data_IF_727498175675
#
_entry.id   IF_727498175675
#
_cell.length_a   1.000
_cell.length_b   1.000
_cell.length_c   1.000
_cell.angle_alpha   90.00
_cell.angle_beta   90.00
_cell.angle_gamma   90.00
#
_symmetry.space_group_name_H-M   'P 1'
#
loop_
_entity.id
_entity.type
_entity.pdbx_description
1 polymer ?
#
# COMPACT_ATOMS: atom_id res chain seq x y z
N UNK A 1 11.08 13.05 7.90
CA UNK A 1 10.23 12.09 8.38
C UNK A 1 9.61 11.55 7.70
N UNK A 2 9.80 10.32 6.99
CA UNK A 2 9.97 8.70 6.52
C UNK A 2 8.27 9.05 5.98
N UNK A 3 7.73 9.43 5.01
CA UNK A 3 6.19 9.17 4.60
C UNK A 3 5.73 7.97 3.90
N UNK A 4 4.63 7.64 3.79
CA UNK A 4 4.15 6.27 2.63
C UNK A 4 5.10 6.14 1.53
N UNK A 5 5.36 7.66 0.76
CA UNK A 5 6.06 7.51 -0.32
C UNK A 5 7.23 7.33 -0.32
N UNK A 6 7.80 7.19 0.79
CA UNK A 6 9.72 6.35 0.99
C UNK A 6 9.60 4.78 1.06
N UNK A 7 8.27 4.45 1.32
CA UNK A 7 8.28 3.11 1.71
C UNK A 7 7.63 2.29 0.75
N UNK A 8 6.64 3.10 -0.71
CA UNK A 8 6.20 2.73 -1.60
C UNK A 8 6.90 1.90 -2.72
N UNK A 9 6.69 1.21 -3.48
CA UNK A 9 7.52 0.98 -4.79
C UNK A 9 6.08 0.04 -5.65
N UNK A 10 6.59 0.58 -7.05
CA UNK A 10 5.66 -0.54 -7.86
C UNK A 10 6.49 -1.92 -7.99
N UNK A 11 5.87 -2.78 -8.10
CA UNK A 11 6.43 -4.58 -8.13
C UNK A 11 7.49 -4.88 -9.06
N UNK A 12 6.22 -4.08 -10.64
CA UNK A 12 6.89 -4.31 -11.91
C UNK A 12 6.75 -2.91 -12.36
N UNK A 13 7.66 -2.01 -12.77
CA UNK A 13 7.98 -1.14 -13.55
C UNK A 13 7.85 -0.80 -14.96
N UNK A 14 7.41 -1.51 -15.37
CA UNK A 14 7.09 -1.72 -16.78
C UNK A 14 5.64 -1.58 -17.04
N UNK A 15 5.03 -0.71 -17.39
CA UNK A 15 4.00 -0.94 -17.67
C UNK A 15 2.85 -1.88 -18.63
N UNK A 16 3.50 -2.38 -19.73
CA UNK A 16 3.78 -3.06 -20.56
C UNK A 16 3.33 -4.32 -20.20
N UNK A 17 3.53 -4.71 -18.91
CA UNK A 17 3.23 -6.32 -18.65
C UNK A 17 2.01 -5.93 -17.68
N UNK A 18 1.43 -4.84 -17.94
CA UNK A 18 -0.07 -4.95 -17.48
C UNK A 18 -0.44 -5.52 -15.50
N UNK A 19 0.90 -5.01 -15.06
CA UNK A 19 1.03 -5.28 -13.32
C UNK A 19 0.80 -3.99 -12.84
N UNK A 20 0.35 -3.47 -12.16
CA UNK A 20 0.10 -2.04 -11.41
C UNK A 20 0.17 -2.32 -9.45
N UNK A 21 0.75 -3.50 -9.45
CA UNK A 21 0.74 -4.18 -7.94
C UNK A 21 2.16 -3.06 -7.15
N UNK A 22 1.87 -2.97 -6.59
CA UNK A 22 3.11 -1.92 -5.17
C UNK A 22 2.92 -3.09 -4.15
N UNK A 23 4.50 -2.80 -3.52
CA UNK A 23 4.34 -2.95 -2.22
C UNK A 23 4.31 -2.06 -1.18
N UNK A 24 4.62 -2.06 -0.19
CA UNK A 24 4.56 -0.94 0.86
C UNK A 24 5.36 -1.90 2.05
N UNK A 25 6.60 -1.24 2.00
CA UNK A 25 7.66 -1.90 3.08
C UNK A 25 7.62 -1.04 4.52
N UNK A 26 7.83 -2.00 5.12
CA UNK A 26 7.80 -1.41 7.04
C UNK A 26 6.54 -0.90 7.32
N UNK A 27 5.43 -1.79 7.32
CA UNK A 27 4.15 -1.03 7.32
C UNK A 27 3.74 -0.68 8.60
N UNK A 28 3.46 0.89 9.05
CA UNK A 28 2.65 1.47 9.95
C UNK A 28 1.28 1.74 10.55
N UNK A 29 1.02 1.90 11.47
CA UNK A 29 -0.35 1.88 11.71
C UNK A 29 -0.65 3.18 10.80
N UNK A 30 -0.41 4.54 10.73
CA UNK A 30 -0.25 5.13 10.23
C UNK A 30 -0.71 5.25 8.58
N UNK A 31 -0.13 4.41 8.08
CA UNK A 31 -0.72 3.88 6.56
C UNK A 31 -1.86 3.09 6.40
N UNK A 32 -2.91 2.98 7.61
CA UNK A 32 -4.62 2.56 7.52
C UNK A 32 -4.87 3.48 6.55
N UNK A 33 -5.93 3.51 5.45
CA UNK A 33 -6.79 4.35 4.72
C UNK A 33 -7.14 3.60 4.10
N UNK A 34 -7.75 4.74 2.87
CA UNK A 34 -8.32 4.69 1.66
C UNK A 34 -7.34 4.56 0.68
N UNK A 35 -6.95 3.56 -0.24
CA UNK A 35 -6.23 3.10 -1.36
C UNK A 35 -6.81 2.71 -2.72
N UNK A 36 -6.54 3.85 -3.51
CA UNK A 36 -6.73 3.91 -4.80
C UNK A 36 -5.79 3.31 -6.06
N UNK A 37 -6.52 2.26 -6.51
CA UNK A 37 -5.83 2.12 -8.15
C UNK A 37 -6.74 2.95 -9.22
N UNK A 38 -5.74 3.56 -9.46
CA UNK A 38 -6.04 4.08 -10.31
C UNK A 38 -5.44 4.13 -12.18
N UNK A 39 -6.04 3.57 -13.49
CA UNK A 39 -5.37 3.59 -14.22
C UNK A 39 -6.11 4.10 -15.31
N UNK A 40 -4.98 4.77 -15.86
CA UNK A 40 -5.36 5.38 -17.26
C UNK A 40 -4.91 5.17 -18.36
N UNK A 41 -5.71 4.92 -19.85
CA UNK A 41 -5.15 4.73 -21.04
C UNK A 41 -6.18 5.86 -21.81
N UNK A 42 -7.07 5.52 -22.25
CA UNK A 42 -8.33 6.79 -23.02
C UNK A 42 -8.84 7.51 -22.09
N UNK A 43 -9.63 6.19 -21.15
CA UNK A 43 -10.36 6.77 -20.01
C UNK A 43 -9.51 6.49 -18.99
N UNK A 44 -10.16 6.98 -17.77
CA UNK A 44 -9.51 6.79 -16.00
C UNK A 44 -10.72 5.69 -15.59
N UNK A 45 -9.65 4.13 -15.15
CA UNK A 45 -10.73 3.41 -14.41
C UNK A 45 -10.11 3.54 -12.79
N UNK A 46 -10.68 4.05 -11.96
CA UNK A 46 -10.36 3.51 -10.60
C UNK A 46 -11.34 2.68 -9.56
N UNK A 47 -10.30 1.75 -8.97
CA UNK A 47 -10.59 0.97 -7.74
C UNK A 47 -10.43 1.21 -6.66
N UNK A 48 -11.05 1.42 -5.52
CA UNK A 48 -10.93 1.65 -4.21
C UNK A 48 -11.01 0.84 -3.20
N UNK A 49 -9.76 0.27 -2.70
CA UNK A 49 -9.11 -0.56 -1.47
C UNK A 49 -9.60 -0.05 -0.13
N UNK A 50 -9.76 -0.87 0.92
CA UNK A 50 -9.79 -0.09 2.40
C UNK A 50 -8.20 -1.28 2.74
N UNK A 51 -7.93 -0.17 3.25
CA UNK A 51 -6.14 -1.29 3.88
C UNK A 51 -6.44 -0.84 5.45
N UNK A 52 -6.23 -1.57 6.27
CA UNK A 52 -6.01 -1.67 7.67
C UNK A 52 -4.67 -2.47 8.26
N UNK A 53 -3.78 -1.47 8.68
CA UNK A 53 -2.82 -2.29 9.62
C UNK A 53 -3.53 -1.86 10.91
N UNK A 54 -2.89 -3.26 11.85
CA UNK A 54 -2.97 -3.59 12.72
C UNK A 54 -1.50 -3.61 13.35
N UNK A 55 -0.84 -3.32 14.70
CA UNK A 55 0.33 -3.71 15.73
C UNK A 55 0.08 -4.82 15.58
N UNK A 56 0.97 -5.06 15.72
CA UNK A 56 1.55 -6.56 16.45
C UNK A 56 0.62 -6.68 17.70
N UNK A 57 -0.03 -7.43 18.22
CA UNK A 57 0.24 -7.41 19.80
C UNK A 57 1.02 -8.01 20.52
N UNK A 58 1.91 -7.71 21.28
CA UNK A 58 2.64 -7.74 22.33
C UNK A 58 2.31 -8.19 23.39
N UNK A 59 1.92 -9.36 23.61
CA UNK A 59 1.13 -10.15 24.13
C UNK A 59 2.11 -9.46 25.69
N UNK A 60 1.46 -8.82 26.72
CA UNK A 60 2.65 -8.19 27.48
C UNK A 60 3.37 -10.05 28.55
N UNK A 61 4.32 -10.15 28.96
CA UNK A 61 4.58 -11.37 29.15
C UNK A 61 4.33 -10.56 31.16
N UNK A 62 2.66 -12.25 31.25
CA UNK A 62 2.38 -12.05 32.53
C UNK A 62 3.53 -12.14 33.69
N UNK A 63 4.33 -11.86 33.83
CA UNK A 63 5.80 -12.04 34.61
C UNK A 63 5.45 -10.60 35.54
#
# INVERSE_FOLDING_TARGET
>A
GSGLQDRVAFVQTDPGQRDASIRVADLQESDTGTYQCRVKKNTVAVHEVIVTVQGEAVTAPLW
#
